data_IF_954413268069
#
_entry.id   IF_954413268069
#
_cell.length_a   1.000
_cell.length_b   1.000
_cell.length_c   1.000
_cell.angle_alpha   90.00
_cell.angle_beta   90.00
_cell.angle_gamma   90.00
#
_symmetry.space_group_name_H-M   'P 1'
#
loop_
_entity.id
_entity.type
_entity.pdbx_description
1 polymer ?
#
# COMPACT_ATOMS: atom_id res chain seq x y z
N UNK A 1 5.16 -25.85 -24.14
CA UNK A 1 5.60 -24.83 -24.24
C UNK A 1 5.79 -24.11 -22.86
N UNK A 2 6.38 -23.49 -22.38
CA UNK A 2 6.56 -22.50 -21.19
C UNK A 2 5.71 -21.95 -20.80
N UNK A 3 5.06 -21.71 -19.90
CA UNK A 3 3.47 -20.70 -19.70
C UNK A 3 4.37 -19.52 -19.12
N UNK A 4 4.04 -18.65 -20.25
CA UNK A 4 4.01 -16.83 -20.14
C UNK A 4 3.55 -16.79 -18.66
N UNK A 5 2.92 -17.32 -17.50
CA UNK A 5 2.15 -17.30 -16.29
C UNK A 5 2.94 -17.01 -14.83
N UNK A 6 4.18 -16.58 -14.93
CA UNK A 6 5.37 -16.84 -14.23
C UNK A 6 5.71 -15.24 -14.27
N UNK A 7 4.82 -13.74 -13.83
CA UNK A 7 5.61 -12.41 -13.81
C UNK A 7 5.97 -12.64 -12.37
N UNK A 8 6.29 -13.41 -12.02
CA UNK A 8 7.58 -13.06 -10.80
C UNK A 8 8.88 -13.45 -11.40
N UNK A 9 8.51 -14.20 -11.85
CA UNK A 9 10.48 -14.64 -13.23
C UNK A 9 11.17 -13.56 -13.66
N UNK A 10 10.32 -12.49 -14.08
CA UNK A 10 10.49 -11.68 -14.79
C UNK A 10 11.35 -10.75 -13.80
N UNK A 11 10.52 -10.26 -12.83
CA UNK A 11 10.88 -9.39 -11.56
C UNK A 11 12.27 -9.77 -10.86
N UNK A 12 12.44 -11.43 -11.05
CA UNK A 12 13.90 -11.93 -10.16
C UNK A 12 14.44 -12.13 -11.19
N UNK A 13 14.25 -11.94 -12.67
CA UNK A 13 15.56 -12.23 -13.48
C UNK A 13 15.86 -10.16 -13.61
N UNK A 14 15.44 -9.56 -13.34
CA UNK A 14 16.04 -8.35 -13.39
C UNK A 14 16.55 -7.91 -12.31
N UNK A 15 16.21 -8.42 -10.84
CA UNK A 15 16.64 -8.15 -9.79
C UNK A 15 17.79 -8.88 -9.58
N UNK A 16 18.20 -10.22 -10.51
CA UNK A 16 19.25 -10.48 -10.39
C UNK A 16 19.55 -12.04 -9.76
N UNK A 17 18.30 -12.28 -9.08
CA UNK A 17 18.09 -13.15 -7.71
C UNK A 17 17.34 -14.69 -8.49
N UNK A 18 17.32 -14.87 -10.09
CA UNK A 18 17.22 -15.82 -10.78
C UNK A 18 18.37 -16.83 -11.11
N UNK A 19 17.88 -18.22 -10.39
CA UNK A 19 18.85 -19.39 -10.59
C UNK A 19 19.57 -19.33 -11.58
N UNK A 20 20.77 -19.80 -11.99
CA UNK A 20 21.93 -19.85 -13.47
C UNK A 20 20.94 -20.49 -14.09
N UNK A 21 20.56 -21.67 -14.08
CA UNK A 21 19.86 -22.67 -14.59
C UNK A 21 18.43 -22.63 -15.15
N UNK A 22 17.79 -21.66 -14.54
CA UNK A 22 16.74 -20.80 -14.92
C UNK A 22 16.94 -19.87 -15.97
N UNK A 23 18.12 -19.21 -15.84
CA UNK A 23 18.22 -17.44 -16.23
C UNK A 23 17.88 -18.25 -18.40
N UNK A 24 18.79 -18.85 -18.36
CA UNK A 24 19.07 -19.76 -19.91
C UNK A 24 17.67 -20.19 -20.82
N UNK A 25 16.89 -20.65 -19.87
CA UNK A 25 15.28 -21.37 -20.34
C UNK A 25 14.28 -19.60 -20.47
N UNK A 26 14.77 -19.11 -19.36
CA UNK A 26 14.09 -17.65 -19.68
C UNK A 26 14.55 -16.86 -20.56
N UNK A 27 15.63 -16.24 -20.94
CA UNK A 27 16.07 -15.75 -22.20
C UNK A 27 15.52 -16.52 -23.34
N UNK A 28 15.54 -17.39 -23.33
CA UNK A 28 14.92 -18.39 -24.56
C UNK A 28 14.11 -17.95 -24.87
N UNK A 29 12.68 -17.82 -23.71
CA UNK A 29 11.49 -17.52 -23.78
C UNK A 29 11.46 -16.25 -24.25
N UNK A 30 11.85 -15.55 -23.52
CA UNK A 30 11.87 -13.90 -24.20
C UNK A 30 12.31 -13.14 -25.46
N UNK A 31 12.59 -14.31 -26.14
CA UNK A 31 12.78 -14.31 -27.79
C UNK A 31 11.51 -14.46 -28.33
N UNK A 32 11.00 -15.30 -27.75
CA UNK A 32 9.02 -15.50 -28.25
C UNK A 32 8.12 -14.97 -27.76
N UNK A 33 7.96 -14.86 -26.45
CA UNK A 33 7.11 -14.02 -25.54
C UNK A 33 7.18 -12.78 -25.52
N UNK A 34 6.72 -11.87 -26.18
CA UNK A 34 6.41 -10.41 -26.34
C UNK A 34 5.78 -9.91 -24.90
N UNK A 35 4.59 -10.47 -24.28
CA UNK A 35 4.45 -10.39 -22.87
C UNK A 35 5.69 -10.12 -22.16
N UNK A 36 6.23 -10.92 -21.98
CA UNK A 36 7.36 -11.15 -20.90
C UNK A 36 8.51 -10.34 -21.45
N UNK A 37 8.75 -10.07 -22.51
CA UNK A 37 10.07 -8.47 -23.14
C UNK A 37 9.22 -7.39 -22.55
N UNK A 38 7.92 -7.38 -22.14
CA UNK A 38 7.25 -5.74 -21.93
C UNK A 38 7.16 -5.74 -20.58
N UNK A 39 7.24 -6.86 -20.02
CA UNK A 39 7.20 -7.10 -18.45
C UNK A 39 8.60 -6.81 -17.87
N UNK A 40 9.53 -7.12 -18.30
CA UNK A 40 11.03 -7.24 -18.31
C UNK A 40 11.60 -5.46 -18.40
N UNK A 41 10.61 -5.01 -19.83
CA UNK A 41 11.21 -3.82 -19.90
C UNK A 41 10.76 -2.74 -18.86
N UNK A 42 9.27 -2.45 -18.59
CA UNK A 42 8.63 -1.87 -17.17
C UNK A 42 9.65 -2.81 -16.40
N UNK A 43 10.15 -3.69 -16.02
CA UNK A 43 10.49 -3.67 -14.33
C UNK A 43 11.92 -3.04 -14.29
N UNK A 44 12.67 -2.95 -15.76
CA UNK A 44 14.22 -2.41 -15.60
C UNK A 44 13.73 -0.75 -15.55
N UNK A 45 12.85 -0.17 -16.00
CA UNK A 45 12.14 1.05 -16.38
C UNK A 45 11.70 1.78 -14.84
N UNK A 46 11.58 0.74 -14.01
CA UNK A 46 11.08 1.57 -12.26
C UNK A 46 12.50 0.78 -11.68
N UNK A 47 13.27 -0.10 -11.69
CA UNK A 47 14.15 -0.80 -10.59
C UNK A 47 14.89 0.62 -10.30
N UNK A 48 15.11 1.69 -11.22
CA UNK A 48 16.27 2.89 -10.78
C UNK A 48 15.41 3.53 -9.66
N UNK A 49 14.05 3.73 -9.70
CA UNK A 49 13.23 4.53 -8.98
C UNK A 49 12.75 3.83 -7.47
N UNK A 50 13.00 2.23 -7.94
CA UNK A 50 12.92 1.67 -6.36
C UNK A 50 14.14 1.49 -5.62
N UNK A 51 15.49 1.29 -5.88
CA UNK A 51 16.86 1.24 -5.81
C UNK A 51 16.99 2.58 -5.28
N UNK A 52 16.09 3.78 -5.73
CA UNK A 52 16.67 4.90 -4.67
C UNK A 52 15.02 5.48 -3.74
N UNK A 53 14.20 4.62 -3.79
CA UNK A 53 13.31 4.37 -3.02
C UNK A 53 13.41 3.47 -2.05
N UNK A 54 14.02 2.59 -1.93
CA UNK A 54 14.23 1.48 -1.24
C UNK A 54 14.62 2.29 0.71
N UNK A 55 14.29 3.20 0.67
CA UNK A 55 14.78 3.57 2.01
C UNK A 55 13.66 4.75 2.22
N UNK A 56 12.78 4.26 1.55
CA UNK A 56 10.79 4.71 1.83
C UNK A 56 10.15 3.63 2.08
N UNK A 57 10.53 2.72 2.10
CA UNK A 57 9.49 1.47 2.61
C UNK A 57 8.52 2.17 3.54
N UNK A 58 7.43 2.34 3.58
CA UNK A 58 6.26 2.99 4.60
C UNK A 58 6.21 1.29 5.25
N UNK A 59 6.88 1.24 6.50
CA UNK A 59 7.06 0.11 7.23
C UNK A 59 5.25 -0.41 7.47
N UNK A 60 4.63 -1.42 6.91
CA UNK A 60 3.16 -2.07 7.65
C UNK A 60 3.42 -2.38 8.88
N UNK A 61 3.41 -1.08 9.85
CA UNK A 61 3.12 -1.30 11.21
C UNK A 61 1.43 -1.17 10.78
N UNK A 62 0.92 -2.53 10.65
CA UNK A 62 -0.52 -2.86 10.86
C UNK A 62 -0.01 -3.53 12.20
N UNK A 63 -0.37 -2.56 13.38
CA UNK A 63 -0.13 -3.28 14.80
C UNK A 63 -1.70 -3.95 14.67
N UNK A 64 -1.94 -5.18 14.19
CA UNK A 64 -3.43 -5.79 14.60
C UNK A 64 -3.27 -5.49 16.06
N UNK A 65 -4.10 -4.53 16.47
CA UNK A 65 -4.43 -4.15 18.05
C UNK A 65 -5.47 -5.60 18.41
N UNK A 66 -5.27 -6.22 19.00
CA UNK A 66 -6.23 -7.27 19.19
C UNK A 66 -7.04 -6.37 20.37
N UNK A 67 -8.30 -6.20 19.81
CA UNK A 67 -9.23 -5.58 20.61
C UNK A 67 -10.00 -7.42 21.80
N UNK A 68 -8.89 -6.60 22.45
CA UNK A 68 -9.58 -7.61 24.00
C UNK A 68 -11.11 -7.00 24.27
N UNK A 69 -12.26 -8.05 24.43
CA UNK A 69 -13.20 -7.39 24.46
C UNK A 69 -13.23 -6.72 25.99
N UNK A 70 -13.31 -5.65 26.28
CA UNK A 70 -13.37 -4.70 27.63
C UNK A 70 -14.96 -5.07 27.92
N UNK A 71 -14.39 -5.77 29.24
CA UNK A 71 -15.48 -5.60 30.40
C UNK A 71 -16.63 -4.67 30.37
N UNK A 72 -17.87 -4.43 30.40
CA UNK A 72 -18.93 -3.77 30.76
C UNK A 72 -18.58 -3.55 31.95
N UNK A 73 -18.18 -2.10 32.75
CA UNK A 73 -18.68 -1.54 33.55
C UNK A 73 -19.02 -0.37 33.37
N UNK A 74 -20.75 -0.57 33.37
CA UNK A 74 -21.35 0.53 33.19
C UNK A 74 -21.60 1.97 34.51
N UNK A 75 -21.51 3.01 33.85
CA UNK A 75 -21.62 4.45 34.77
C UNK A 75 -23.17 4.33 35.43
N UNK A 76 -22.93 4.44 36.88
CA UNK A 76 -24.54 5.08 37.61
C UNK A 76 -24.41 6.24 37.39
N UNK A 77 -25.69 6.77 36.58
CA UNK A 77 -25.75 7.99 36.71
C UNK A 77 -26.06 9.17 37.10
N UNK A 78 -26.10 9.91 36.72
CA UNK A 78 -27.14 11.43 37.72
C UNK A 78 -26.24 12.21 38.09
N UNK A 79 -26.32 13.75 37.04
CA UNK A 79 -26.57 15.14 37.80
C UNK A 79 -25.90 16.00 36.69
N UNK A 80 -26.96 16.99 35.72
CA UNK A 80 -26.77 17.41 35.37
C UNK A 80 -26.75 18.97 35.52
N UNK A 81 -26.24 19.89 35.88
CA UNK A 81 -26.12 21.22 36.16
C UNK A 81 -26.40 21.88 34.50
N UNK A 82 -27.44 22.22 34.26
CA UNK A 82 -27.44 23.62 33.15
C UNK A 82 -27.33 24.67 33.48
N UNK A 83 -26.39 25.36 32.82
CA UNK A 83 -26.48 26.94 32.58
C UNK A 83 -27.02 27.53 32.17
N UNK A 84 -27.35 28.49 32.05
CA UNK A 84 -28.34 29.35 31.29
C UNK A 84 -27.86 29.73 30.13
N UNK A 85 -29.40 30.30 29.17
CA UNK A 85 -29.31 30.76 27.81
C UNK A 85 -28.94 32.14 28.06
N UNK A 86 -27.82 32.65 27.21
CA UNK A 86 -27.09 34.01 26.83
C UNK A 86 -27.37 34.05 25.69
N UNK A 87 -28.54 34.50 24.38
CA UNK A 87 -28.71 35.00 23.44
C UNK A 87 -27.39 36.09 22.89
N UNK A 88 -26.40 35.99 22.55
CA UNK A 88 -25.88 37.25 21.88
C UNK A 88 -26.08 36.90 20.64
N UNK A 89 -26.92 38.09 19.93
CA UNK A 89 -26.91 38.02 18.48
C UNK A 89 -25.41 39.03 18.11
N UNK A 90 -24.87 37.89 17.13
CA UNK A 90 -23.53 39.35 16.09
C UNK A 90 -24.35 39.61 15.13
N UNK A 91 -24.67 40.09 14.73
CA UNK A 91 -25.26 40.91 13.11
C UNK A 91 -24.01 40.15 11.88
N UNK A 92 -24.49 39.88 11.13
CA UNK A 92 -23.66 39.80 9.37
C UNK A 92 -25.20 39.51 8.41
N UNK A 93 -24.61 40.39 7.29
CA UNK A 93 -25.52 40.36 6.56
C UNK A 93 -26.42 41.12 6.30
N UNK A 94 -26.84 42.09 4.77
CA UNK A 94 -25.71 42.11 3.86
C UNK A 94 -26.15 43.04 3.25
N UNK A 95 -25.01 44.24 2.49
CA UNK A 95 -25.76 44.66 1.14
C UNK A 95 -26.51 43.68 0.30
N UNK A 96 -27.38 44.32 -0.81
CA UNK A 96 -26.64 45.25 -2.06
C UNK A 96 -27.42 47.07 -1.95
#
# INVERSE_FOLDING_TARGET
MPDCSQSETAQRYVAGILPVDEVEAFELHLLGCERCRREVDLALRFAPALAAGAARVVSPDVTLAASEPGRASSPPGGASPRPARRSRRLLIAGLP
#
